data_IF_656506097728
#
_entry.id   IF_656506097728
#
_cell.length_a   1.000
_cell.length_b   1.000
_cell.length_c   1.000
_cell.angle_alpha   90.00
_cell.angle_beta   90.00
_cell.angle_gamma   90.00
#
_symmetry.space_group_name_H-M   'P 1'
#
loop_
_entity.id
_entity.type
_entity.pdbx_description
1 polymer ?
#
# COMPACT_ATOMS: atom_id res chain seq x y z
N UNK A 1 -7.39 -26.47 6.16
CA UNK A 1 -7.09 -25.71 5.29
C UNK A 1 -5.57 -25.85 4.66
N UNK A 2 -4.57 -25.77 5.42
CA UNK A 2 -3.21 -25.97 4.98
C UNK A 2 -2.81 -27.13 4.46
N UNK A 3 -3.59 -28.12 4.74
CA UNK A 3 -3.56 -29.98 4.94
C UNK A 3 -4.36 -29.92 3.17
N UNK A 4 -5.10 -29.52 3.03
CA UNK A 4 -5.76 -29.23 1.83
C UNK A 4 -5.26 -28.76 0.72
N UNK A 5 -4.59 -27.33 1.09
CA UNK A 5 -3.90 -26.82 -0.38
C UNK A 5 -2.57 -27.77 -0.32
N UNK A 6 -2.19 -28.02 0.56
CA UNK A 6 -0.68 -29.14 0.18
C UNK A 6 -1.01 -29.91 -0.69
N UNK A 7 -2.28 -30.68 -0.24
CA UNK A 7 -3.08 -31.87 -1.31
C UNK A 7 -3.16 -31.75 -2.19
N UNK A 8 -3.59 -30.39 -3.08
CA UNK A 8 -3.71 -29.91 -4.13
C UNK A 8 -2.39 -29.65 -4.65
N UNK A 9 -1.90 -29.21 -3.84
CA UNK A 9 -0.02 -29.17 -4.65
C UNK A 9 0.38 -29.74 -5.05
N UNK A 10 0.16 -31.03 -3.91
CA UNK A 10 0.55 -32.50 -4.41
C UNK A 10 0.24 -33.13 -5.72
N UNK A 11 -1.09 -33.12 -5.63
CA UNK A 11 -1.88 -33.54 -6.97
C UNK A 11 -1.29 -32.98 -8.16
N UNK A 12 -1.10 -31.68 -8.44
CA UNK A 12 -1.00 -30.98 -9.36
C UNK A 12 0.30 -30.70 -10.02
N UNK A 13 1.78 -31.20 -8.69
CA UNK A 13 2.99 -31.71 -8.99
C UNK A 13 3.30 -32.94 -9.40
N UNK A 14 2.45 -33.97 -9.68
CA UNK A 14 2.72 -35.16 -10.15
C UNK A 14 3.14 -35.54 -11.29
N UNK A 15 2.23 -34.07 -12.24
CA UNK A 15 2.71 -33.72 -13.78
C UNK A 15 3.95 -33.45 -14.10
N UNK A 16 4.74 -33.06 -13.00
CA UNK A 16 6.12 -32.15 -13.68
C UNK A 16 7.41 -33.20 -12.39
N UNK A 17 8.54 -32.88 -13.21
CA UNK A 17 9.68 -32.99 -11.81
C UNK A 17 9.64 -32.08 -10.96
N UNK A 18 9.22 -32.41 -10.01
CA UNK A 18 9.75 -31.76 -8.78
C UNK A 18 10.74 -31.38 -8.48
N UNK A 19 12.12 -32.30 -8.71
CA UNK A 19 13.30 -31.54 -8.88
C UNK A 19 13.60 -30.39 -9.87
N UNK A 20 12.61 -30.25 -10.71
CA UNK A 20 12.80 -28.83 -11.32
C UNK A 20 11.98 -27.60 -11.40
N UNK A 21 11.33 -27.62 -10.20
CA UNK A 21 9.99 -26.95 -9.64
C UNK A 21 11.49 -25.83 -8.49
N UNK A 22 11.25 -24.61 -9.15
CA UNK A 22 12.23 -23.82 -8.54
C UNK A 22 11.77 -22.43 -7.55
N UNK A 23 10.47 -22.19 -7.90
CA UNK A 23 9.71 -21.26 -6.45
C UNK A 23 8.17 -21.82 -6.77
N UNK A 24 7.58 -21.26 -5.29
CA UNK A 24 6.35 -21.02 -5.19
C UNK A 24 6.05 -19.33 -4.82
N UNK A 25 4.97 -18.86 -6.01
CA UNK A 25 4.54 -17.70 -5.66
C UNK A 25 3.21 -17.46 -5.16
N UNK A 26 3.14 -17.00 -3.53
CA UNK A 26 1.80 -16.79 -3.09
C UNK A 26 2.28 -15.25 -2.24
N UNK A 27 1.04 -15.10 -1.95
CA UNK A 27 0.64 -13.79 -0.97
C UNK A 27 0.92 -14.30 0.48
N UNK A 28 0.91 -13.49 1.50
CA UNK A 28 1.43 -13.92 2.54
C UNK A 28 0.49 -14.56 3.48
N UNK A 29 -0.61 -15.01 4.29
CA UNK A 29 -0.86 -15.55 5.11
C UNK A 29 -0.18 -16.79 5.84
N UNK A 30 -0.24 -16.86 7.32
CA UNK A 30 0.48 -17.85 7.70
C UNK A 30 0.32 -19.51 7.40
N UNK A 31 -0.74 -19.46 6.84
CA UNK A 31 -1.39 -20.86 6.15
C UNK A 31 -0.54 -21.22 5.09
N UNK A 32 -0.10 -20.32 4.15
CA UNK A 32 0.46 -20.32 3.20
C UNK A 32 2.29 -20.73 2.94
N UNK A 33 2.76 -19.62 4.22
CA UNK A 33 3.77 -19.58 4.19
C UNK A 33 3.92 -21.51 4.98
N UNK A 34 3.15 -21.67 6.07
CA UNK A 34 3.04 -23.13 6.52
C UNK A 34 2.84 -24.65 5.42
N UNK A 35 2.57 -23.93 4.31
CA UNK A 35 2.43 -25.07 3.17
C UNK A 35 4.02 -25.20 2.47
N UNK A 36 4.65 -23.77 1.88
CA UNK A 36 5.47 -23.73 1.58
C UNK A 36 6.73 -24.20 2.32
N UNK A 37 6.83 -24.33 3.80
CA UNK A 37 7.77 -24.86 4.59
C UNK A 37 7.60 -26.57 4.56
N UNK A 38 6.34 -27.00 4.64
CA UNK A 38 6.49 -28.04 4.50
C UNK A 38 6.78 -28.85 3.14
N UNK A 39 6.29 -27.96 2.02
CA UNK A 39 6.71 -28.92 1.01
C UNK A 39 8.10 -28.60 0.16
N UNK A 40 8.73 -27.38 0.46
CA UNK A 40 10.06 -27.11 0.59
C UNK A 40 10.69 -28.61 1.30
N UNK A 41 10.30 -29.05 2.26
CA UNK A 41 11.24 -30.39 3.62
C UNK A 41 10.99 -31.36 2.44
N UNK A 42 9.79 -31.98 1.87
CA UNK A 42 9.28 -32.63 1.11
C UNK A 42 10.39 -32.88 -0.55
N UNK A 43 10.45 -31.66 -0.99
CA UNK A 43 12.01 -31.60 -2.38
C UNK A 43 12.87 -31.86 -1.67
N UNK A 44 13.33 -31.10 -0.54
CA UNK A 44 15.05 -31.49 0.22
C UNK A 44 15.16 -33.14 0.41
N UNK A 45 13.95 -34.17 0.66
CA UNK A 45 14.10 -35.47 0.75
C UNK A 45 13.92 -35.76 -0.52
N UNK A 46 13.57 -35.80 -1.37
CA UNK A 46 12.96 -36.37 -2.48
C UNK A 46 14.18 -35.79 -3.41
N UNK A 47 14.98 -35.17 -3.54
CA UNK A 47 15.13 -34.56 -4.95
C UNK A 47 16.73 -33.60 -3.97
N UNK A 48 17.19 -33.44 -2.88
CA UNK A 48 18.22 -32.62 -2.31
C UNK A 48 18.22 -31.33 -2.91
N UNK A 49 16.79 -30.51 -3.28
CA UNK A 49 17.26 -29.27 -3.64
C UNK A 49 15.93 -28.43 -2.92
N UNK A 50 16.42 -26.74 -2.60
CA UNK A 50 15.58 -25.72 -2.34
C UNK A 50 14.70 -25.16 -2.87
N UNK A 51 13.46 -24.50 -2.76
CA UNK A 51 13.08 -23.67 -3.57
C UNK A 51 13.23 -22.16 -3.07
N UNK A 52 13.64 -21.41 -4.58
CA UNK A 52 13.90 -20.20 -4.09
C UNK A 52 12.69 -18.81 -3.51
N UNK A 53 12.52 -18.96 -2.46
CA UNK A 53 12.61 -18.17 -1.74
C UNK A 53 12.43 -16.60 -1.99
N UNK A 54 11.87 -16.16 -1.99
CA UNK A 54 11.33 -14.69 -2.77
C UNK A 54 10.64 -13.65 -2.11
N UNK A 55 9.85 -14.53 -0.95
CA UNK A 55 8.91 -13.42 -0.04
C UNK A 55 7.80 -13.61 -0.87
N UNK A 56 6.64 -13.51 -0.39
CA UNK A 56 5.02 -12.91 -0.68
C UNK A 56 4.85 -12.41 -1.65
N UNK A 57 3.63 -12.19 -2.13
CA UNK A 57 3.57 -11.33 -3.45
C UNK A 57 3.82 -9.85 -2.92
N UNK A 58 4.68 -9.13 -3.94
CA UNK A 58 4.88 -7.61 -3.92
C UNK A 58 3.98 -6.42 -3.79
N UNK A 59 2.44 -7.36 -5.03
CA UNK A 59 1.31 -6.60 -4.75
C UNK A 59 0.43 -6.08 -3.23
N UNK A 60 0.40 -7.55 -2.55
CA UNK A 60 -0.06 -7.68 -1.64
C UNK A 60 0.65 -6.82 -0.30
N UNK A 61 2.18 -7.02 -0.17
CA UNK A 61 2.82 -5.92 0.50
C UNK A 61 2.43 -4.59 0.39
N UNK A 62 2.21 -4.03 -0.44
CA UNK A 62 2.31 -2.90 -1.03
C UNK A 62 0.71 -2.35 -0.52
N UNK A 63 -0.60 -3.20 -0.59
CA UNK A 63 -1.96 -2.98 -0.42
C UNK A 63 -1.51 -2.93 1.16
N UNK A 64 -0.82 -4.12 1.85
CA UNK A 64 -0.94 -4.74 3.35
C UNK A 64 -0.11 -2.92 4.16
N UNK A 65 1.04 -2.72 3.29
CA UNK A 65 1.41 -1.52 4.34
C UNK A 65 0.38 -0.06 4.38
N UNK A 66 -0.25 0.44 2.82
CA UNK A 66 -0.90 1.16 3.44
C UNK A 66 -2.06 1.63 4.05
N UNK A 67 -2.50 -0.10 4.22
CA UNK A 67 -3.50 -0.39 5.16
C UNK A 67 -3.24 -0.04 6.13
N UNK A 68 -1.44 -0.72 6.98
CA UNK A 68 -0.93 -0.05 8.58
C UNK A 68 -0.87 0.95 8.27
N UNK A 69 -0.58 1.80 7.71
CA UNK A 69 -0.07 3.50 7.54
C UNK A 69 -1.45 4.35 7.94
N UNK A 70 -2.57 3.99 7.03
CA UNK A 70 -3.83 4.29 7.30
C UNK A 70 -4.46 3.40 8.88
N UNK A 71 -4.44 2.67 9.20
CA UNK A 71 -5.05 1.83 10.16
C UNK A 71 -4.08 3.09 11.79
N UNK A 72 -3.21 3.60 11.58
CA UNK A 72 -2.30 4.56 12.47
C UNK A 72 -2.87 5.43 12.66
N UNK A 73 -3.74 6.19 12.03
CA UNK A 73 -4.49 7.49 11.80
C UNK A 73 -5.91 7.20 12.83
N UNK A 74 -7.05 8.51 13.35
CA UNK A 74 -7.96 8.34 13.54
C UNK A 74 -9.19 8.79 12.24
N UNK A 75 -8.54 8.85 11.26
CA UNK A 75 -9.18 9.52 9.74
C UNK A 75 -10.65 8.77 9.24
N UNK A 76 -10.33 7.30 9.63
CA UNK A 76 -11.69 7.01 9.44
C UNK A 76 -12.29 6.75 7.65
N UNK A 77 -11.25 7.26 6.78
CA UNK A 77 -11.67 7.30 5.04
C UNK A 77 -12.38 6.31 4.74
N UNK A 78 -11.80 5.22 5.02
CA UNK A 78 -12.62 4.02 4.66
C UNK A 78 -14.15 3.98 4.45
N UNK A 79 -14.43 4.25 5.92
CA UNK A 79 -15.77 4.54 5.90
C UNK A 79 -16.47 5.22 5.72
N UNK A 80 -15.92 6.76 5.38
CA UNK A 80 -16.02 8.12 4.47
C UNK A 80 -16.61 7.75 3.03
N UNK A 81 -16.07 6.90 2.30
CA UNK A 81 -16.10 6.77 0.94
C UNK A 81 -16.90 5.35 1.04
N UNK A 82 -16.86 4.35 1.93
CA UNK A 82 -18.42 3.42 1.80
C UNK A 82 -19.57 4.19 1.88
N UNK A 83 -19.19 5.17 2.60
CA UNK A 83 -21.08 6.20 2.99
C UNK A 83 -21.28 6.47 1.86
N UNK A 84 -20.47 7.14 1.28
CA UNK A 84 -20.81 7.97 0.33
C UNK A 84 -21.39 6.95 -1.31
N UNK A 85 -21.14 6.08 -1.00
CA UNK A 85 -21.59 4.83 -2.25
C UNK A 85 -22.64 3.86 -1.80
N UNK A 86 -22.97 3.89 -0.72
CA UNK A 86 -23.85 3.15 -0.29
C UNK A 86 -25.18 4.00 0.31
N UNK A 87 -24.71 5.51 0.26
CA UNK A 87 -26.54 6.51 0.82
C UNK A 87 -26.92 6.33 -1.01
N UNK A 88 -26.56 6.15 -2.00
CA UNK A 88 -27.04 6.02 -2.64
C UNK A 88 -27.20 4.82 -3.74
N UNK A 89 -26.52 3.97 -3.82
CA UNK A 89 -26.75 2.59 -4.29
C UNK A 89 -28.16 2.12 -3.85
N UNK A 90 -28.88 1.41 -4.80
CA UNK A 90 -30.04 1.16 -4.69
C UNK A 90 -31.25 1.88 -4.06
N UNK A 91 -30.97 2.91 -4.86
CA UNK A 91 -32.08 4.07 -4.34
C UNK A 91 -32.59 5.09 -5.32
N UNK A 92 -32.97 4.98 -6.44
CA UNK A 92 -33.21 5.74 -7.52
C UNK A 92 -33.87 7.35 -6.92
N UNK A 93 -34.90 7.68 -5.97
CA UNK A 93 -35.74 8.42 -5.28
C UNK A 93 -33.91 9.54 -4.59
N UNK A 94 -33.41 8.59 -3.87
CA UNK A 94 -32.41 9.59 -3.29
C UNK A 94 -31.48 10.11 -4.34
N UNK A 95 -31.45 9.53 -5.31
CA UNK A 95 -30.63 9.97 -6.77
C UNK A 95 -31.06 10.82 -7.36
N UNK A 96 -32.49 11.08 -7.76
CA UNK A 96 -33.27 12.14 -8.09
C UNK A 96 -32.99 13.04 -7.26
N UNK A 97 -33.50 12.64 -6.05
CA UNK A 97 -33.51 14.14 -4.88
C UNK A 97 -32.39 14.69 -5.23
N UNK A 98 -31.20 13.58 -4.78
CA UNK A 98 -29.43 14.33 -5.21
C UNK A 98 -29.28 15.38 -6.29
N UNK A 99 -29.55 14.68 -7.50
CA UNK A 99 -29.69 15.53 -8.77
C UNK A 99 -30.08 17.22 -8.88
N UNK A 100 -31.46 16.69 -8.65
CA UNK A 100 -32.62 18.24 -8.26
C UNK A 100 -31.78 18.71 -7.31
N UNK A 101 -30.77 18.60 -6.37
CA UNK A 101 -30.86 19.66 -5.12
C UNK A 101 -29.42 19.94 -5.36
N UNK A 102 -28.65 19.54 -6.27
CA UNK A 102 -27.49 19.76 -6.31
C UNK A 102 -26.52 19.88 -7.74
N UNK A 103 -27.55 19.15 -8.86
CA UNK A 103 -27.20 19.47 -10.10
C UNK A 103 -26.15 18.97 -10.61
N UNK A 104 -25.69 17.80 -10.13
CA UNK A 104 -24.57 16.64 -10.34
C UNK A 104 -25.20 15.41 -10.63
N UNK A 105 -25.33 14.66 -11.63
CA UNK A 105 -25.39 13.28 -11.71
C UNK A 105 -24.02 12.38 -11.43
N UNK A 106 -23.31 12.45 -10.91
CA UNK A 106 -21.47 12.22 -10.67
C UNK A 106 -21.95 11.56 -9.15
N UNK A 107 -21.87 10.18 -9.06
CA UNK A 107 -22.20 9.10 -7.96
C UNK A 107 -20.72 8.84 -7.29
N UNK A 108 -20.89 8.18 -6.22
CA UNK A 108 -19.40 7.70 -5.62
C UNK A 108 -18.95 6.88 -5.97
N UNK A 109 -17.55 5.96 -6.11
CA UNK A 109 -17.21 4.57 -6.78
C UNK A 109 -17.60 3.85 -6.03
N UNK A 110 -17.48 2.81 -5.77
CA UNK A 110 -17.28 1.36 -4.78
C UNK A 110 -15.97 1.63 -3.97
N UNK A 111 -15.69 2.01 -2.94
CA UNK A 111 -14.49 1.48 -2.10
C UNK A 111 -14.51 -0.31 -1.84
N UNK A 112 -13.19 -0.18 -1.67
CA UNK A 112 -12.81 -1.32 -1.65
C UNK A 112 -12.15 -1.70 -0.41
N UNK A 113 -12.08 -2.21 0.97
CA UNK A 113 -11.00 -2.39 1.74
C UNK A 113 -9.63 -3.55 1.54
N UNK A 114 -9.48 -3.86 0.96
CA UNK A 114 -8.71 -4.81 0.74
C UNK A 114 -7.91 -4.21 -0.42
N UNK A 115 -8.12 -3.53 -1.55
CA UNK A 115 -7.38 -2.82 -2.53
C UNK A 115 -7.30 -1.53 -2.76
N UNK A 116 -6.37 -0.78 -1.78
CA UNK A 116 -6.33 0.71 -1.65
C UNK A 116 -5.87 1.48 -1.87
N UNK A 117 -4.97 1.00 -2.98
CA UNK A 117 -4.41 2.14 -4.20
C UNK A 117 -5.19 2.16 -5.21
N UNK A 118 -6.16 0.99 -5.66
CA UNK A 118 -7.27 1.25 -6.50
C UNK A 118 -8.16 1.87 -6.79
N UNK A 119 -8.03 2.37 -5.12
CA UNK A 119 -9.45 3.55 -4.80
C UNK A 119 -8.94 4.62 -5.32
N UNK A 120 -8.17 4.96 -5.62
CA UNK A 120 -7.39 6.56 -5.76
C UNK A 120 -8.42 7.34 -6.67
N UNK A 121 -9.11 6.31 -7.98
CA UNK A 121 -10.01 7.15 -8.66
C UNK A 121 -11.21 6.82 -7.58
N UNK A 122 -11.45 6.07 -6.59
CA UNK A 122 -13.04 6.30 -5.59
C UNK A 122 -12.38 7.80 -5.01
N UNK A 123 -11.76 7.86 -3.91
CA UNK A 123 -11.65 8.96 -3.65
C UNK A 123 -10.94 10.66 -4.37
N UNK A 124 -10.76 10.37 -5.64
CA UNK A 124 -10.68 11.54 -6.36
C UNK A 124 -12.24 11.74 -6.74
N UNK A 125 -13.07 10.84 -7.44
CA UNK A 125 -14.62 10.97 -7.24
C UNK A 125 -15.33 11.37 -5.88
N UNK A 126 -15.09 11.33 -4.48
CA UNK A 126 -15.46 11.05 -3.45
C UNK A 126 -14.76 12.95 -3.37
N UNK A 127 -13.71 13.29 -3.44
CA UNK A 127 -13.48 14.66 -2.58
C UNK A 127 -14.31 15.59 -3.95
N UNK A 128 -14.60 15.15 -5.23
CA UNK A 128 -15.07 15.90 -6.50
C UNK A 128 -16.64 16.15 -6.22
N UNK A 129 -16.79 14.95 -5.74
CA UNK A 129 -18.52 15.52 -5.61
C UNK A 129 -19.38 15.70 -4.01
N UNK A 130 -18.05 15.33 -3.16
CA UNK A 130 -18.42 16.20 -1.51
C UNK A 130 -18.87 17.65 -1.84
N UNK A 131 -19.00 18.22 -1.63
CA UNK A 131 -19.31 20.10 -1.72
C UNK A 131 -20.71 19.70 -2.20
N UNK A 132 -21.33 18.73 -3.38
CA UNK A 132 -22.48 18.86 -3.56
C UNK A 132 -23.23 17.28 -2.06
N UNK A 133 -22.45 16.70 -1.78
CA UNK A 133 -22.81 16.13 -1.01
C UNK A 133 -23.45 16.86 0.44
N UNK A 134 -22.22 17.83 0.91
CA UNK A 134 -22.86 18.80 1.92
C UNK A 134 -23.79 19.68 1.63
N UNK A 135 -24.53 19.97 0.30
CA UNK A 135 -25.44 20.62 0.02
C UNK A 135 -26.76 20.13 0.28
N UNK A 136 -26.72 18.56 -0.16
CA UNK A 136 -27.67 17.89 -0.04
C UNK A 136 -28.11 17.07 1.29
N UNK A 137 -27.18 16.99 2.52
CA UNK A 137 -27.23 16.35 3.60
C UNK A 137 -28.02 17.57 4.17
N UNK A 138 -27.63 19.02 4.05
CA UNK A 138 -27.36 20.65 4.92
C UNK A 138 -29.56 20.47 4.38
N UNK A 139 -29.93 20.63 3.31
CA UNK A 139 -31.36 20.36 2.53
C UNK A 139 -31.88 19.35 3.13
N UNK A 140 -31.86 18.08 3.35
CA UNK A 140 -32.87 17.17 3.70
C UNK A 140 -32.53 17.07 5.31
N UNK A 141 -31.77 17.69 5.97
CA UNK A 141 -31.96 17.30 7.45
C UNK A 141 -33.01 18.45 8.19
N UNK A 142 -33.52 17.29 8.68
CA UNK A 142 -34.95 17.91 9.26
C UNK A 142 -36.06 17.58 8.45
N UNK A 143 -35.88 17.08 7.25
CA UNK A 143 -36.98 16.75 6.71
C UNK A 143 -37.26 15.46 7.08
N UNK A 144 -38.33 14.96 7.72
CA UNK A 144 -38.69 13.55 8.16
C UNK A 144 -39.09 12.72 6.99
N UNK A 145 -39.82 12.98 6.23
CA UNK A 145 -39.95 12.79 5.02
C UNK A 145 -38.63 12.47 3.73
N UNK A 146 -37.38 13.27 3.81
CA UNK A 146 -36.81 12.80 3.20
C UNK A 146 -35.09 12.48 3.79
N UNK A 147 -35.37 12.66 5.09
CA UNK A 147 -33.88 12.56 6.17
C UNK A 147 -33.57 10.87 6.11
N UNK A 148 -32.58 10.33 5.49
CA UNK A 148 -32.72 8.95 5.66
C UNK A 148 -32.52 8.51 6.97
N UNK A 149 -32.86 6.88 7.54
CA UNK A 149 -32.27 6.89 9.05
C UNK A 149 -31.11 5.72 8.61
N UNK A 150 -30.62 5.35 7.80
CA UNK A 150 -29.31 3.96 7.36
C UNK A 150 -28.37 4.97 8.40
N UNK A 151 -27.03 3.57 7.98
CA UNK A 151 -25.92 3.96 8.73
C UNK A 151 -25.03 5.08 8.16
N UNK A 152 -25.04 4.91 6.18
CA UNK A 152 -24.91 5.88 5.91
C UNK A 152 -25.12 7.05 5.82
N UNK A 153 -25.90 7.63 5.95
CA UNK A 153 -26.36 8.82 6.03
C UNK A 153 -25.67 9.66 7.87
N UNK A 154 -26.23 8.38 8.43
CA UNK A 154 -25.22 9.41 10.21
C UNK A 154 -23.80 9.23 9.85
N UNK A 155 -23.25 8.36 9.43
CA UNK A 155 -21.95 8.56 9.11
C UNK A 155 -21.68 9.63 8.28
N UNK A 156 -21.86 9.94 7.10
CA UNK A 156 -22.12 11.18 6.37
C UNK A 156 -22.04 12.38 6.74
N UNK A 157 -23.53 12.01 7.87
CA UNK A 157 -23.24 13.92 8.34
C UNK A 157 -22.04 13.84 9.44
N UNK A 158 -21.74 12.90 10.22
CA UNK A 158 -20.66 13.23 11.01
C UNK A 158 -19.40 13.31 10.47
N UNK A 159 -19.12 12.91 9.57
CA UNK A 159 -18.15 13.26 8.66
C UNK A 159 -18.06 14.87 8.08
N UNK A 160 -19.30 15.34 7.66
CA UNK A 160 -19.72 16.95 7.38
C UNK A 160 -19.26 17.64 8.49
N UNK A 161 -19.54 17.29 9.68
CA UNK A 161 -18.80 17.98 11.04
C UNK A 161 -17.24 18.05 10.85
N UNK A 162 -16.40 17.21 10.60
CA UNK A 162 -15.02 17.31 10.87
C UNK A 162 -14.58 17.94 9.58
N UNK A 163 -14.24 19.42 10.00
CA UNK A 163 -13.81 20.70 9.14
C UNK A 163 -12.51 19.98 8.52
N UNK A 164 -11.70 18.60 8.99
CA UNK A 164 -9.97 18.40 8.25
C UNK A 164 -10.53 17.42 7.65
N UNK A 165 -11.64 16.79 7.13
CA UNK A 165 -11.89 15.63 6.66
C UNK A 165 -11.06 15.99 5.06
N UNK A 166 -11.61 16.62 4.21
CA UNK A 166 -10.69 16.94 2.64
C UNK A 166 -9.24 17.18 3.29
N UNK A 167 -8.83 17.53 3.86
CA UNK A 167 -7.34 18.00 3.75
C UNK A 167 -6.64 16.49 4.57
N UNK A 168 -7.33 15.55 5.27
CA UNK A 168 -6.75 14.28 5.22
C UNK A 168 -6.91 13.76 4.33
N UNK A 169 -8.27 13.25 3.62
CA UNK A 169 -8.25 12.62 2.63
C UNK A 169 -7.57 13.17 0.91
N UNK A 170 -7.06 14.29 0.92
CA UNK A 170 -6.12 14.95 0.56
C UNK A 170 -4.74 13.94 0.99
N UNK A 171 -3.96 13.93 2.23
CA UNK A 171 -2.75 13.51 2.37
C UNK A 171 -2.90 12.17 2.06
N UNK A 172 -4.06 11.50 2.73
CA UNK A 172 -4.51 9.69 1.96
C UNK A 172 -4.28 9.57 0.41
N UNK A 173 -5.00 10.55 -0.23
CA UNK A 173 -4.91 10.34 -1.78
C UNK A 173 -3.30 10.38 -2.42
N UNK A 174 -2.66 11.49 -2.15
CA UNK A 174 -1.45 12.08 -2.48
C UNK A 174 -0.68 10.56 -1.74
N UNK A 175 -0.22 10.14 -0.47
CA UNK A 175 0.27 8.67 -0.37
C UNK A 175 -0.02 7.49 -1.36
N UNK A 176 -1.24 7.18 -1.71
CA UNK A 176 -2.11 6.45 -2.45
C UNK A 176 -1.68 6.63 -4.26
N UNK A 177 -1.68 7.77 -4.74
CA UNK A 177 -0.67 8.04 -5.60
C UNK A 177 0.67 7.52 -5.67
N UNK A 178 1.26 7.75 -4.46
CA UNK A 178 2.73 7.35 -5.16
C UNK A 178 3.33 6.11 -5.11
N UNK A 179 2.42 5.29 -4.40
CA UNK A 179 2.06 3.43 -4.11
C UNK A 179 1.80 3.22 -5.90
N UNK A 180 0.71 3.91 -6.21
CA UNK A 180 0.21 3.41 -7.52
C UNK A 180 1.09 3.09 -8.71
N UNK A 181 1.69 4.02 -9.22
CA UNK A 181 2.37 3.32 -10.06
C UNK A 181 3.57 1.89 -9.91
N UNK A 182 3.73 1.43 -8.25
CA UNK A 182 4.44 -0.21 -8.01
C UNK A 182 3.62 -0.97 -8.32
N UNK A 183 2.17 -0.51 -8.09
CA UNK A 183 0.74 -1.65 -8.13
C UNK A 183 0.77 -1.76 -9.56
N UNK A 184 0.91 -0.80 -10.59
CA UNK A 184 0.20 -1.03 -11.65
C UNK A 184 0.98 -1.45 -12.52
N UNK A 185 2.94 -1.65 -12.22
CA UNK A 185 3.82 -2.07 -13.27
C UNK A 185 4.00 -3.33 -13.03
N UNK A 186 4.19 -3.94 -11.93
CA UNK A 186 3.71 -5.47 -11.35
C UNK A 186 2.87 -6.38 -11.71
N UNK A 187 1.51 -6.34 -12.14
CA UNK A 187 1.19 -7.08 -12.94
C UNK A 187 1.22 -7.47 -14.47
N UNK A 188 2.50 -8.02 -14.25
CA UNK A 188 2.66 -8.42 -16.30
C UNK A 188 3.38 -9.91 -16.06
N UNK A 189 3.30 -10.41 -17.07
CA UNK A 189 4.48 -11.62 -17.16
C UNK A 189 5.86 -11.36 -17.46
N UNK A 190 6.40 -10.27 -18.28
CA UNK A 190 7.39 -9.98 -18.13
C UNK A 190 8.47 -10.18 -16.66
N UNK A 191 9.69 -10.44 -16.72
CA UNK A 191 10.74 -11.10 -15.99
C UNK A 191 10.78 -9.57 -14.88
N UNK A 192 9.90 -9.33 -13.97
CA UNK A 192 10.28 -7.99 -13.57
C UNK A 192 10.42 -7.92 -12.28
N UNK A 193 10.55 -9.26 -11.59
CA UNK A 193 11.27 -9.39 -10.19
C UNK A 193 12.74 -9.10 -9.85
N UNK A 194 13.53 -8.75 -10.71
CA UNK A 194 15.24 -7.94 -10.52
C UNK A 194 14.71 -6.35 -10.52
N UNK A 195 13.54 -6.07 -10.93
CA UNK A 195 12.95 -4.44 -10.13
C UNK A 195 13.09 -3.92 -9.07
N UNK A 196 11.83 -5.34 -8.43
CA UNK A 196 10.98 -5.20 -7.36
C UNK A 196 11.72 -4.62 -6.10
N UNK A 197 13.16 -4.55 -5.55
CA UNK A 197 13.66 -4.20 -4.34
C UNK A 197 13.93 -3.11 -4.72
N UNK A 198 14.20 -2.82 -6.08
CA UNK A 198 15.23 -1.55 -6.49
C UNK A 198 13.81 0.00 -6.21
N UNK A 199 12.83 -0.50 -7.07
CA UNK A 199 11.74 0.21 -7.23
C UNK A 199 11.06 0.75 -5.91
N UNK A 200 10.72 -0.54 -5.12
CA UNK A 200 10.07 -0.36 -3.73
C UNK A 200 11.07 0.54 -2.72
N UNK A 201 12.10 0.45 -2.59
CA UNK A 201 13.14 1.51 -1.83
C UNK A 201 12.99 2.88 -2.90
N UNK A 202 12.68 3.36 -3.84
CA UNK A 202 13.14 4.16 -4.57
C UNK A 202 11.47 5.08 -3.89
N UNK A 203 10.33 4.44 -3.88
CA UNK A 203 8.91 4.70 -4.15
C UNK A 203 8.94 4.79 -2.45
N UNK A 204 9.48 4.22 -1.55
CA UNK A 204 9.44 4.39 0.14
C UNK A 204 10.26 5.58 0.43
N UNK A 205 11.61 6.27 -0.10
CA UNK A 205 12.19 6.83 0.02
C UNK A 205 11.66 8.29 -0.23
N UNK A 206 11.09 8.05 -1.63
CA UNK A 206 10.35 9.15 -2.19
C UNK A 206 9.22 9.50 -0.65
N UNK A 207 8.57 8.62 0.08
CA UNK A 207 7.52 8.71 1.57
C UNK A 207 8.14 9.15 2.17
N UNK A 208 9.64 8.77 2.87
CA UNK A 208 10.27 8.93 3.86
C UNK A 208 10.78 10.41 3.75
N UNK A 209 10.68 11.27 2.57
CA UNK A 209 11.17 12.82 2.21
C UNK A 209 9.82 13.36 2.92
N UNK A 210 9.16 13.38 3.45
CA UNK A 210 8.09 14.16 3.90
C UNK A 210 7.96 14.17 4.98
N UNK A 211 8.70 13.33 5.79
CA UNK A 211 9.18 13.10 7.74
C UNK A 211 10.38 13.35 7.94
N UNK A 212 11.35 12.85 6.71
CA UNK A 212 13.02 12.35 7.45
C UNK A 212 13.68 13.75 7.26
N UNK A 213 14.70 14.11 8.04
CA UNK A 213 15.73 15.06 7.82
C UNK A 213 16.58 14.72 6.61
N UNK A 214 16.98 15.74 5.57
CA UNK A 214 18.05 15.28 4.88
C UNK A 214 18.82 15.13 4.69
N UNK A 215 19.66 14.43 5.93
CA UNK A 215 20.89 13.91 6.43
C UNK A 215 20.40 12.71 6.62
N UNK A 216 19.59 12.25 7.17
CA UNK A 216 19.14 10.74 7.13
C UNK A 216 18.28 10.39 5.68
N UNK A 217 18.31 10.75 5.04
CA UNK A 217 17.43 10.38 3.64
C UNK A 217 19.10 10.54 2.66
N UNK A 218 19.92 11.17 2.54
CA UNK A 218 21.21 11.38 2.04
C UNK A 218 21.96 9.64 2.27
N UNK A 219 22.16 9.50 3.47
CA UNK A 219 22.55 8.00 4.16
C UNK A 219 21.76 6.60 3.33
N UNK A 220 20.35 6.88 3.07
CA UNK A 220 19.41 5.76 2.61
C UNK A 220 20.05 5.63 0.94
N UNK A 221 20.97 5.04 0.56
CA UNK A 221 21.91 4.66 -0.82
C UNK A 221 20.98 3.87 -1.48
N UNK A 222 20.32 2.08 -0.51
CA UNK A 222 20.41 1.36 -1.08
C UNK A 222 18.88 0.35 -0.10
N UNK A 223 18.31 -0.73 -0.40
CA UNK A 223 17.11 -1.56 -0.02
C UNK A 223 17.75 -1.39 1.00
N UNK A 224 19.36 -2.03 1.53
CA UNK A 224 20.02 -2.53 2.91
C UNK A 224 19.55 -1.29 3.77
N UNK A 225 20.08 -0.05 3.46
CA UNK A 225 20.00 1.01 4.29
C UNK A 225 18.21 1.19 5.04
N UNK A 226 17.24 0.92 4.14
CA UNK A 226 16.17 1.56 4.33
C UNK A 226 15.87 -0.10 5.41
N UNK A 227 16.32 -1.35 5.45
CA UNK A 227 16.11 -2.22 6.51
C UNK A 227 16.42 -1.97 7.73
N UNK A 228 17.93 -1.19 7.83
CA UNK A 228 18.19 -0.53 9.03
C UNK A 228 18.01 0.16 9.66
N UNK A 229 17.02 0.97 8.27
CA UNK A 229 16.58 2.72 9.54
C UNK A 229 15.45 2.40 10.72
N UNK A 230 15.71 3.00 11.94
CA UNK A 230 15.52 2.77 13.17
C UNK A 230 14.49 3.65 12.70
N UNK A 231 12.71 3.74 12.44
CA UNK A 231 12.00 4.93 13.06
C UNK A 231 11.95 5.39 14.15
N UNK A 232 12.31 4.46 15.40
CA UNK A 232 12.41 5.29 17.04
C UNK A 232 12.48 6.03 16.98
N UNK A 233 13.84 6.52 16.64
CA UNK A 233 14.47 7.80 17.22
C UNK A 233 14.60 8.76 16.59
N UNK A 234 14.32 9.98 17.38
CA UNK A 234 13.01 11.09 17.25
C UNK A 234 14.26 12.23 16.58
N UNK A 235 15.62 11.96 16.55
CA UNK A 235 16.35 12.87 16.08
C UNK A 235 16.38 12.82 14.65
N UNK A 236 16.27 11.36 14.09
CA UNK A 236 16.00 11.58 12.04
C UNK A 236 15.12 12.28 11.39
N UNK A 237 13.96 12.60 12.40
CA UNK A 237 12.52 13.35 11.61
C UNK A 237 12.55 14.85 11.37
N UNK A 238 11.98 15.61 10.72
CA UNK A 238 11.70 16.80 10.69
C UNK A 238 11.04 17.14 11.64
N UNK A 239 11.11 18.47 12.38
CA UNK A 239 10.25 18.86 12.88
C UNK A 239 8.88 19.35 12.26
N UNK A 240 7.94 19.58 13.30
CA UNK A 240 6.87 19.47 12.53
C UNK A 240 6.05 20.18 11.75
N UNK A 241 6.41 21.84 11.73
CA UNK A 241 6.71 22.49 10.93
C UNK A 241 7.01 22.44 9.42
N UNK A 242 7.99 21.39 9.05
CA UNK A 242 8.21 21.17 8.10
C UNK A 242 8.10 20.01 7.35
N UNK A 243 7.01 18.96 8.33
CA UNK A 243 6.35 17.94 7.48
C UNK A 243 5.62 18.51 6.54
N UNK A 244 6.09 17.53 5.24
CA UNK A 244 4.78 17.62 4.46
C UNK A 244 3.79 16.57 3.82
N UNK A 245 2.56 17.41 3.65
CA UNK A 245 1.35 16.99 3.46
C UNK A 245 0.71 17.43 2.86
N UNK A 246 1.64 17.51 1.38
CA UNK A 246 1.03 18.12 0.13
C UNK A 246 0.15 19.08 0.06
N UNK A 247 0.49 19.79 -1.27
CA UNK A 247 0.01 20.96 -1.95
C UNK A 247 -1.23 20.98 -1.97
N UNK A 248 -2.18 20.17 -2.12
CA UNK A 248 -3.54 20.01 -2.26
C UNK A 248 -4.13 20.06 -0.19
N UNK A 249 -3.90 19.17 0.48
CA UNK A 249 -3.88 19.54 1.83
C UNK A 249 -3.90 20.75 1.97
N UNK A 250 -2.75 21.24 2.05
CA UNK A 250 -1.90 22.90 2.70
C UNK A 250 -3.12 23.75 1.63
N UNK A 251 -3.45 23.50 0.72
CA UNK A 251 -4.80 24.73 0.27
C UNK A 251 -6.09 24.53 1.36
N UNK A 252 -6.01 23.05 1.67
CA UNK A 252 -7.99 23.15 1.61
C UNK A 252 -7.52 23.63 3.36
N UNK A 253 -6.10 23.46 4.13
CA UNK A 253 -5.97 24.10 5.61
C UNK A 253 -5.86 25.61 5.45
N UNK A 254 -5.87 26.34 4.43
CA UNK A 254 -5.55 27.63 4.33
C UNK A 254 -6.57 28.05 3.99
N UNK A 255 -7.64 27.35 2.83
CA UNK A 255 -9.02 27.50 2.70
C UNK A 255 -9.66 28.00 4.23
N UNK A 256 -9.71 26.60 5.06
CA UNK A 256 -10.83 26.52 6.25
C UNK A 256 -10.00 27.37 7.37
N UNK A 257 -8.74 27.74 7.56
CA UNK A 257 -8.08 28.67 8.43
C UNK A 257 -7.92 28.06 9.28
N UNK A 258 -7.91 26.60 9.04
CA UNK A 258 -6.78 25.55 10.09
C UNK A 258 -6.16 26.44 11.31
N UNK A 259 -6.34 25.72 12.95
CA UNK A 259 -5.58 26.68 13.82
C UNK A 259 -4.39 25.67 13.83
N UNK A 260 -2.99 26.09 14.42
CA UNK A 260 -1.53 26.20 14.63
C UNK A 260 -1.57 24.10 14.96
N UNK A 261 -2.67 24.26 16.21
CA UNK A 261 -2.69 23.41 16.90
C UNK A 261 -3.20 21.80 15.75
N UNK A 262 -4.71 22.64 14.85
CA UNK A 262 -4.84 21.66 14.19
C UNK A 262 -3.61 20.79 13.14
N UNK A 263 -3.00 21.67 12.81
CA UNK A 263 -1.69 21.60 11.68
C UNK A 263 -0.94 20.66 12.29
N UNK A 264 -0.74 21.08 13.14
CA UNK A 264 0.24 20.24 14.36
C UNK A 264 -0.12 18.75 13.96
N UNK A 265 -1.16 18.53 14.71
CA UNK A 265 -2.14 17.46 14.83
C UNK A 265 -1.68 16.27 13.29
N UNK A 266 -2.19 16.77 12.56
CA UNK A 266 -2.65 16.12 11.15
C UNK A 266 -1.50 16.17 10.58
N UNK A 267 -0.26 16.78 10.48
CA UNK A 267 1.15 17.06 10.34
C UNK A 267 1.75 15.61 11.16
N UNK A 268 1.76 15.36 12.25
CA UNK A 268 2.01 14.48 13.23
C UNK A 268 0.79 12.85 12.81
N UNK A 269 0.18 12.89 12.55
CA UNK A 269 -0.69 11.64 11.97
C UNK A 269 -0.18 11.44 10.85
N UNK A 270 0.08 12.37 9.70
CA UNK A 270 0.49 11.86 8.56
C UNK A 270 2.25 11.54 8.38
N UNK A 271 2.92 12.08 9.79
CA UNK A 271 4.18 10.77 10.17
C UNK A 271 4.08 9.54 10.65
N UNK A 272 2.83 9.53 11.91
CA UNK A 272 2.50 7.77 12.01
C UNK A 272 2.21 7.34 10.86
N UNK A 273 1.25 7.98 10.03
CA UNK A 273 1.03 6.93 8.95
C UNK A 273 1.90 6.66 8.16
N UNK A 274 2.94 7.42 7.26
CA UNK A 274 3.97 6.82 6.91
C UNK A 274 5.20 6.05 7.75
N UNK A 275 5.03 6.37 8.88
CA UNK A 275 6.31 5.19 9.83
C UNK A 275 5.17 4.14 9.75
N UNK A 276 4.23 4.02 9.93
CA UNK A 276 3.89 2.78 10.25
C UNK A 276 3.59 1.84 9.05
N UNK A 277 3.84 2.44 8.16
CA UNK A 277 3.62 2.05 6.54
C UNK A 277 4.93 1.16 6.12
N UNK A 278 5.93 2.22 6.53
CA UNK A 278 7.65 1.49 6.09
C UNK A 278 7.55 0.22 7.37
N UNK A 279 7.19 0.63 8.93
CA UNK A 279 7.60 -0.66 9.87
C UNK A 279 6.56 -1.45 9.00
N UNK A 280 5.78 -1.63 8.34
CA UNK A 280 5.41 -2.89 8.03
C UNK A 280 5.99 -3.27 6.71
N UNK A 281 5.95 -2.54 6.03
CA UNK A 281 7.31 -3.15 5.13
C UNK A 281 8.45 -4.07 5.38
N UNK A 282 8.82 -3.62 6.39
CA UNK A 282 9.72 -4.70 7.43
C UNK A 282 9.75 -5.40 7.70
N UNK A 283 8.49 -5.53 7.99
CA UNK A 283 7.77 -7.12 8.88
C UNK A 283 7.96 -8.18 7.93
N UNK A 284 7.75 -8.46 6.31
CA UNK A 284 7.61 -9.44 5.90
C UNK A 284 7.82 -9.62 4.33
N UNK A 285 7.87 -7.93 3.87
CA UNK A 285 8.24 -7.48 2.39
C UNK A 285 9.43 -8.40 1.90
N UNK A 286 9.14 -8.93 0.47
CA UNK A 286 10.27 -9.36 -0.31
C UNK A 286 11.99 -8.44 -0.43
N UNK A 287 11.52 -7.49 -0.06
CA UNK A 287 12.64 -6.49 0.34
C UNK A 287 13.91 -6.81 0.97
N UNK A 288 13.44 -7.73 2.11
CA UNK A 288 14.44 -8.35 3.20
C UNK A 288 15.05 -9.60 2.32
N UNK A 289 14.19 -10.55 1.44
CA UNK A 289 14.74 -11.21 1.21
C UNK A 289 16.08 -10.95 0.21
N UNK A 290 17.33 -11.66 0.96
CA UNK A 290 18.89 -11.49 0.23
C UNK A 290 18.69 -12.17 -1.42
N UNK A 291 17.58 -13.25 -1.69
CA UNK A 291 17.60 -13.43 -3.49
C UNK A 291 17.25 -12.09 -3.62
N UNK A 292 15.94 -11.88 -3.66
CA UNK A 292 15.28 -10.39 -4.03
C UNK A 292 16.28 -9.01 -4.58
N UNK A 293 16.96 -9.18 -3.24
CA UNK A 293 18.14 -7.80 -3.42
C UNK A 293 19.16 -8.40 -4.38
N UNK A 294 19.36 -10.04 -4.88
CA UNK A 294 20.47 -9.82 -5.25
C UNK A 294 19.87 -9.87 -6.96
N UNK A 295 18.59 -10.37 -7.54
CA UNK A 295 18.45 -10.89 -8.67
C UNK A 295 18.54 -8.88 -9.49
N UNK A 296 18.77 -7.78 -8.78
CA UNK A 296 18.96 -7.07 -9.54
C UNK A 296 20.16 -6.61 -10.34
N UNK A 297 21.26 -7.95 -9.76
CA UNK A 297 22.12 -7.98 -11.15
C UNK A 297 22.07 -8.45 -12.24
N UNK A 298 20.67 -8.63 -12.41
CA UNK A 298 20.46 -9.10 -13.99
C UNK A 298 19.82 -7.49 -14.80
N UNK A 299 19.84 -6.25 -13.86
CA UNK A 299 19.13 -5.30 -13.85
C UNK A 299 19.88 -4.31 -15.35
N UNK A 300 19.49 -4.48 -16.47
CA UNK A 300 20.62 -3.95 -17.90
C UNK A 300 21.18 -2.33 -17.45
N UNK A 301 20.32 -1.91 -16.77
CA UNK A 301 20.87 -0.40 -16.40
C UNK A 301 21.67 -0.54 -15.00
N UNK A 302 22.33 -1.45 -14.09
CA UNK A 302 22.92 -1.87 -13.43
C UNK A 302 23.88 -2.39 -13.54
N UNK A 303 24.12 -3.69 -14.80
CA UNK A 303 24.98 -3.78 -15.62
C UNK A 303 26.04 -3.01 -16.26
N UNK A 304 25.42 -1.83 -16.83
CA UNK A 304 25.70 -0.86 -17.45
C UNK A 304 26.61 0.70 -16.56
N UNK A 305 25.65 0.91 -15.51
CA UNK A 305 26.38 2.11 -15.05
C UNK A 305 27.09 1.47 -13.45
N UNK A 306 27.19 0.51 -13.28
CA UNK A 306 27.92 -0.14 -12.23
C UNK A 306 28.36 -1.98 -12.29
N UNK A 307 28.92 -1.80 -13.14
CA UNK A 307 29.34 -3.50 -13.80
C UNK A 307 29.91 -4.19 -12.46
N UNK A 308 30.59 -3.88 -11.46
CA UNK A 308 31.50 -4.06 -10.09
C UNK A 308 30.25 -4.73 -9.25
N UNK A 309 29.53 -3.67 -9.31
CA UNK A 309 28.25 -4.10 -8.63
C UNK A 309 27.26 -5.23 -8.93
N UNK A 310 26.95 -5.23 -10.29
CA UNK A 310 26.00 -6.12 -10.83
C UNK A 310 26.76 -7.53 -10.65
N UNK A 311 28.27 -7.62 -11.28
CA UNK A 311 29.01 -8.58 -10.91
C UNK A 311 29.52 -8.60 -9.52
N UNK A 312 29.16 -8.19 -8.57
CA UNK A 312 29.53 -8.65 -6.93
C UNK A 312 27.80 -9.43 -6.32
N UNK A 313 26.83 -8.61 -6.90
CA UNK A 313 25.35 -8.98 -6.52
C UNK A 313 25.14 -10.51 -7.47
N UNK A 314 25.52 -11.14 -8.45
CA UNK A 314 25.44 -11.94 -9.22
C UNK A 314 26.49 -13.71 -8.47
N UNK A 315 27.66 -13.04 -8.42
CA UNK A 315 28.08 -13.70 -7.18
C UNK A 315 27.84 -14.14 -6.39
N UNK A 316 26.89 -13.55 -5.23
CA UNK A 316 25.89 -13.49 -4.40
C UNK A 316 24.77 -14.61 -4.88
N UNK A 317 24.47 -13.86 -5.59
CA UNK A 317 23.06 -15.26 -6.39
C UNK A 317 23.93 -16.40 -6.98
N UNK A 318 25.13 -16.91 -7.32
CA UNK A 318 25.15 -17.82 -7.75
C UNK A 318 25.57 -18.94 -6.12
N UNK A 319 26.13 -18.15 -5.31
CA UNK A 319 26.19 -19.06 -3.65
C UNK A 319 25.11 -19.16 -3.30
N UNK A 320 23.48 -17.92 -3.52
CA UNK A 320 22.10 -18.54 -3.32
C UNK A 320 21.85 -19.80 -4.08
N UNK A 321 21.95 -19.91 -4.89
CA UNK A 321 21.52 -21.00 -6.18
C UNK A 321 22.31 -22.52 -5.54
N UNK A 322 23.63 -21.82 -5.54
CA UNK A 322 24.29 -23.41 -4.82
C UNK A 322 23.84 -24.23 -3.65
N UNK A 323 23.94 -22.86 -2.57
CA UNK A 323 23.53 -23.29 -1.32
C UNK A 323 22.04 -24.05 -1.55
N UNK A 324 21.09 -24.08 -2.46
CA UNK A 324 19.79 -24.75 -2.87
C UNK A 324 19.71 -25.71 -3.53
N UNK A 325 21.46 -26.04 -3.99
CA UNK A 325 21.13 -27.45 -5.22
C UNK A 325 20.92 -26.99 -6.44
N UNK A 326 21.02 -25.74 -7.01
CA UNK A 326 20.35 -25.55 -8.33
C UNK A 326 21.49 -24.88 -9.41
N UNK A 327 22.97 -25.37 -8.86
CA UNK A 327 23.65 -25.05 -9.61
C UNK A 327 24.40 -26.35 -9.36
N UNK A 328 24.86 -26.96 -10.42
CA UNK A 328 25.81 -28.10 -10.53
C UNK A 328 27.37 -27.67 -10.59
#
# INVERSE_FOLDING_TARGET
MAVDLLGKLRESSRFFNRGGLLQLSMDGPNVNWKVFDIFQAELMQESSVKLLKVGSCGLHIVHNLFKAGHSATSWDIGSWLSALHWLFKDSPARREDFINLTGTSTFALRFCGHRWPENVATIQIALQIWPAVKVYLNKIKGDKSKEPTCKSYKNLVDFAADALLEAKAQIFLSIAQELQPFLTKYPTDSPMMLFIAEDLFTTIKSLLRRILQAETLSKLKSPRDLIALDLKSKDIFLAYSKIEIGIASSKVLQKIKATDLQIMNLKNECRQFISSLVAKLLDKSSIMIRLVQKLSCLNPSLMVSSPQVAASRFRDLLTILADSGRLL
#
